data_IF_645222614922
#
_entry.id   IF_645222614922
#
_cell.length_a   1.000
_cell.length_b   1.000
_cell.length_c   1.000
_cell.angle_alpha   90.00
_cell.angle_beta   90.00
_cell.angle_gamma   90.00
#
_symmetry.space_group_name_H-M   'P 1'
#
loop_
_entity.id
_entity.type
_entity.pdbx_description
1 polymer ?
#
# COMPACT_ATOMS: atom_id res chain seq x y z
N UNK A 1 -1.10 -13.38 10.56
CA UNK A 1 -1.61 -13.97 9.40
C UNK A 1 -2.25 -12.96 8.34
N UNK A 2 -1.21 -13.19 6.67
CA UNK A 2 -1.72 -12.85 5.87
C UNK A 2 -2.78 -13.51 5.77
N UNK A 3 -3.81 -12.74 5.22
CA UNK A 3 -5.34 -13.36 4.70
C UNK A 3 -5.26 -12.52 2.90
N UNK A 4 -5.72 -13.22 2.12
CA UNK A 4 -5.93 -12.50 0.82
C UNK A 4 -7.09 -12.77 0.60
N UNK A 5 -7.83 -12.24 0.29
CA UNK A 5 -8.96 -12.18 -0.54
C UNK A 5 -9.51 -11.33 -1.32
N UNK A 6 -9.89 -11.87 -2.67
CA UNK A 6 -10.45 -11.41 -3.69
C UNK A 6 -12.09 -11.89 -4.13
N UNK A 7 -12.57 -10.44 -4.39
CA UNK A 7 -14.04 -10.61 -4.39
C UNK A 7 -14.59 -9.82 -6.17
N UNK A 8 -15.47 -10.72 -6.48
CA UNK A 8 -16.43 -10.79 -7.39
C UNK A 8 -15.47 -10.55 -8.98
N UNK A 9 -14.96 -9.68 -9.66
CA UNK A 9 -13.72 -9.21 -10.97
C UNK A 9 -12.68 -9.81 -10.55
N UNK A 10 -12.13 -9.01 -9.14
CA UNK A 10 -10.74 -9.41 -9.14
C UNK A 10 -10.14 -10.40 -8.57
N UNK A 11 -11.24 -11.91 -8.72
CA UNK A 11 -10.79 -12.90 -8.52
C UNK A 11 -10.34 -13.44 -9.67
N UNK A 12 -11.27 -13.10 -10.74
CA UNK A 12 -10.77 -12.91 -11.83
C UNK A 12 -9.67 -12.60 -12.69
N UNK A 13 -9.48 -11.48 -12.93
CA UNK A 13 -8.64 -10.60 -13.49
C UNK A 13 -7.14 -10.82 -13.06
N UNK A 14 -7.23 -11.04 -11.38
CA UNK A 14 -5.99 -11.18 -10.67
C UNK A 14 -6.13 -12.77 -10.19
N UNK A 15 -6.45 -13.55 -11.20
CA UNK A 15 -6.23 -14.97 -10.82
C UNK A 15 -4.89 -15.51 -11.53
N UNK A 16 -4.03 -15.91 -10.64
CA UNK A 16 -2.58 -16.71 -10.65
C UNK A 16 -1.86 -15.95 -11.21
N UNK A 17 -1.83 -14.23 -10.24
CA UNK A 17 -0.79 -13.68 -10.29
C UNK A 17 -0.65 -12.97 -8.82
N UNK A 18 0.56 -12.21 -8.70
CA UNK A 18 1.10 -11.46 -7.43
C UNK A 18 0.54 -10.53 -7.52
N UNK A 19 -0.69 -10.47 -6.30
CA UNK A 19 -1.44 -9.37 -6.25
C UNK A 19 -0.77 -8.36 -5.16
N UNK A 20 0.07 -8.69 -4.73
CA UNK A 20 0.53 -7.82 -3.96
C UNK A 20 1.65 -7.02 -4.72
N UNK A 21 2.53 -7.57 -5.88
CA UNK A 21 3.07 -6.63 -6.65
C UNK A 21 2.38 -6.03 -7.53
N UNK A 22 1.50 -6.57 -7.96
CA UNK A 22 0.18 -5.69 -8.83
C UNK A 22 -0.02 -3.93 -8.28
N UNK A 23 -0.53 -4.77 -6.46
CA UNK A 23 -0.77 -3.67 -6.16
C UNK A 23 0.20 -2.09 -5.66
N UNK A 24 1.21 -2.50 -5.50
CA UNK A 24 2.45 -2.08 -5.33
C UNK A 24 2.56 -1.33 -6.66
N UNK A 25 2.79 -1.75 -7.84
CA UNK A 25 3.20 -0.78 -9.36
C UNK A 25 1.64 -0.57 -10.05
N UNK A 26 0.43 -0.45 -9.24
CA UNK A 26 -0.34 0.22 -10.26
C UNK A 26 -0.42 1.74 -10.03
N UNK A 27 -0.64 2.04 -10.76
CA UNK A 27 -0.43 3.48 -11.19
C UNK A 27 -1.98 4.68 -11.35
N UNK A 28 -2.09 5.72 -10.55
CA UNK A 28 -3.29 5.86 -10.34
C UNK A 28 -2.88 7.41 -9.70
N UNK A 29 -4.03 8.30 -9.34
CA UNK A 29 -4.05 9.57 -8.57
C UNK A 29 -3.73 9.43 -7.27
N UNK A 30 -2.67 9.47 -6.80
CA UNK A 30 -2.16 9.55 -4.90
C UNK A 30 -3.13 10.55 -4.61
N UNK A 31 -4.15 10.17 -3.77
CA UNK A 31 -5.17 11.13 -3.00
C UNK A 31 -4.59 11.39 -1.65
N UNK A 32 -4.13 10.63 -0.76
CA UNK A 32 -3.25 10.95 0.24
C UNK A 32 -1.73 10.34 0.52
N UNK A 33 -0.97 11.05 1.08
CA UNK A 33 0.72 10.59 1.11
C UNK A 33 0.75 10.88 2.62
N UNK A 34 1.00 9.68 3.45
CA UNK A 34 1.46 10.24 4.59
C UNK A 34 2.62 8.95 4.80
N UNK A 35 3.76 9.21 6.35
CA UNK A 35 4.83 8.42 6.44
C UNK A 35 4.38 7.09 6.48
N UNK A 36 4.69 5.74 5.82
CA UNK A 36 4.40 4.38 5.89
C UNK A 36 2.70 4.16 5.31
N UNK A 37 1.86 5.46 4.60
CA UNK A 37 0.45 5.25 4.53
C UNK A 37 0.18 5.87 3.41
N UNK A 38 -0.67 5.32 2.11
CA UNK A 38 -0.38 5.58 1.10
C UNK A 38 -1.75 5.29 0.77
N UNK A 39 -2.81 6.54 0.13
CA UNK A 39 -3.97 5.92 -0.58
C UNK A 39 -4.31 6.27 -1.70
N UNK A 40 -4.02 5.52 -2.46
CA UNK A 40 -4.21 6.11 -4.54
C UNK A 40 -5.43 5.62 -4.80
N UNK A 41 -6.00 6.16 -6.14
CA UNK A 41 -6.83 6.12 -6.30
C UNK A 41 -7.00 5.49 -8.00
N UNK A 42 -7.12 4.46 -8.40
CA UNK A 42 -6.60 3.64 -9.56
C UNK A 42 -8.18 3.19 -10.18
N UNK A 43 -8.42 2.95 -11.99
CA UNK A 43 -9.38 2.56 -12.70
C UNK A 43 -8.76 1.32 -13.31
N UNK A 44 -9.95 0.35 -13.27
CA UNK A 44 -9.40 -1.11 -13.48
C UNK A 44 -10.99 -1.45 -13.43
N UNK A 45 -10.42 -2.65 -15.10
CA UNK A 45 -12.23 -2.98 -15.89
C UNK A 45 -13.55 -1.82 -15.85
N UNK A 46 -13.14 -0.35 -16.10
CA UNK A 46 -14.17 0.74 -16.25
C UNK A 46 -14.58 0.79 -14.97
N UNK A 47 -14.13 0.37 -13.42
CA UNK A 47 -14.93 1.09 -11.86
C UNK A 47 -13.46 1.52 -11.20
N UNK A 48 -13.77 2.27 -10.25
CA UNK A 48 -12.63 3.08 -9.58
C UNK A 48 -12.54 2.44 -8.35
N UNK A 49 -11.29 2.46 -8.01
CA UNK A 49 -11.27 1.88 -6.86
C UNK A 49 -9.98 2.59 -6.09
N UNK A 50 -9.87 2.29 -4.51
CA UNK A 50 -8.93 2.98 -3.80
C UNK A 50 -8.03 1.63 -3.02
N UNK A 51 -6.75 2.23 -3.31
CA UNK A 51 -5.80 1.05 -2.86
C UNK A 51 -5.45 1.84 -1.43
N UNK A 52 -5.22 1.42 0.09
CA UNK A 52 -4.85 1.49 0.83
C UNK A 52 -3.54 0.96 1.28
N UNK A 53 -2.56 1.47 0.83
CA UNK A 53 -1.07 0.54 1.42
C UNK A 53 -0.83 1.13 2.65
N UNK A 54 -0.26 0.23 3.47
CA UNK A 54 0.57 0.79 4.33
C UNK A 54 1.42 -0.04 4.45
N UNK A 55 2.91 0.66 4.71
CA UNK A 55 4.22 0.27 4.39
C UNK A 55 4.97 0.68 5.65
N UNK A 56 6.12 0.10 5.52
CA UNK A 56 7.22 1.10 6.74
C UNK A 56 7.52 2.18 6.67
N UNK A 57 7.97 2.77 7.92
CA UNK A 57 8.50 4.34 7.17
C UNK A 57 9.77 3.84 6.60
N UNK A 58 10.35 5.04 6.09
CA UNK A 58 11.80 4.44 5.44
C UNK A 58 13.18 5.25 6.06
N UNK A 59 14.02 4.33 5.82
CA UNK A 59 15.24 4.62 6.41
C UNK A 59 15.62 6.26 6.83
N UNK A 60 15.44 7.04 6.24
CA UNK A 60 15.45 8.29 6.59
C UNK A 60 14.53 8.84 7.32
N UNK A 61 13.46 8.65 7.66
CA UNK A 61 12.47 8.82 9.04
C UNK A 61 13.20 7.65 10.62
N UNK A 62 13.22 6.70 10.05
CA UNK A 62 13.88 6.13 11.25
C UNK A 62 15.04 6.78 11.66
N UNK A 63 16.41 7.12 10.96
CA UNK A 63 17.17 7.99 11.38
C UNK A 63 16.92 9.17 11.92
N UNK A 64 16.91 9.59 12.00
CA UNK A 64 15.50 10.80 11.59
C UNK A 64 14.73 11.13 13.35
N UNK A 65 14.32 9.61 13.82
CA UNK A 65 13.69 9.53 14.86
C UNK A 65 14.61 9.42 15.90
N UNK A 66 15.59 8.46 15.30
CA UNK A 66 16.42 7.84 16.25
C UNK A 66 17.49 9.27 16.81
N UNK A 67 17.89 10.35 15.86
CA UNK A 67 18.74 11.38 16.13
C UNK A 67 18.09 12.43 16.85
N UNK A 68 16.60 12.31 17.17
CA UNK A 68 15.87 12.74 17.95
C UNK A 68 15.39 12.34 19.38
N UNK A 69 16.23 11.36 19.60
CA UNK A 69 15.66 10.07 21.44
C UNK A 69 14.41 10.01 20.52
N UNK A 70 13.13 9.86 19.99
CA UNK A 70 12.36 9.42 19.95
C UNK A 70 12.65 7.81 19.04
N UNK A 71 11.63 6.76 19.86
CA UNK A 71 11.93 5.57 19.49
C UNK A 71 10.88 5.70 17.81
N UNK A 72 11.92 4.82 17.09
CA UNK A 72 10.96 4.54 15.91
C UNK A 72 9.62 3.98 15.73
N UNK A 73 8.77 4.09 14.90
CA UNK A 73 7.48 3.35 15.09
C UNK A 73 7.82 2.16 14.21
N UNK A 74 8.11 0.88 15.38
CA UNK A 74 7.94 -0.32 15.07
C UNK A 74 6.20 -0.86 14.68
N UNK A 75 5.44 -0.47 14.54
CA UNK A 75 4.22 -0.80 14.07
C UNK A 75 3.71 -0.38 12.73
N UNK A 76 3.12 -1.60 12.14
CA UNK A 76 2.71 -1.65 10.92
C UNK A 76 1.31 -1.78 11.35
#
# INVERSE_FOLDING_TARGET
>A
MTELILRGELQELWRDKDVFALLQAVDGEVVRDKEGRQTLKFKLAGKTYYRKLHTGIGWREIIKNFLQLKMPVTGA
#
